data_IF_542662274086
#
_entry.id   IF_542662274086
#
_cell.length_a   1.000
_cell.length_b   1.000
_cell.length_c   1.000
_cell.angle_alpha   90.00
_cell.angle_beta   90.00
_cell.angle_gamma   90.00
#
_symmetry.space_group_name_H-M   'P 1'
#
loop_
_entity.id
_entity.type
_entity.pdbx_description
1 polymer ?
#
# COMPACT_ATOMS: atom_id res chain seq x y z
N UNK A 1 8.14 -6.79 -8.82
CA UNK A 1 6.86 -5.97 -8.03
C UNK A 1 5.63 -6.50 -8.99
N UNK A 2 4.70 -5.93 -8.14
CA UNK A 2 3.00 -6.14 -8.80
C UNK A 2 2.38 -5.04 -8.28
N UNK A 3 1.71 -4.64 -9.18
CA UNK A 3 0.77 -3.94 -9.37
C UNK A 3 -0.74 -4.36 -8.27
N UNK A 4 -1.11 -3.71 -7.06
CA UNK A 4 -2.69 -3.28 -6.42
C UNK A 4 -3.47 -2.75 -7.76
N UNK A 5 -4.63 -3.65 -8.06
CA UNK A 5 -5.54 -2.48 -8.92
C UNK A 5 -6.25 -1.47 -7.61
N UNK A 6 -6.64 -0.31 -7.84
CA UNK A 6 -7.02 0.72 -6.86
C UNK A 6 -8.42 1.51 -7.82
N UNK A 7 -9.07 2.12 -7.43
CA UNK A 7 -10.04 3.00 -7.96
C UNK A 7 -9.93 4.05 -7.31
N UNK A 8 -10.11 5.56 -8.35
CA UNK A 8 -9.86 6.60 -7.61
C UNK A 8 -11.01 7.14 -6.96
N UNK A 9 -11.53 6.65 -5.30
CA UNK A 9 -12.00 6.29 -4.85
C UNK A 9 -11.94 7.01 -3.01
N UNK A 10 -12.10 8.08 -2.46
CA UNK A 10 -11.80 8.48 -1.13
C UNK A 10 -12.00 7.64 -0.18
N UNK A 11 -12.77 6.21 -0.43
CA UNK A 11 -12.54 5.21 0.59
C UNK A 11 -12.48 3.72 -0.13
N UNK A 12 -11.45 2.66 0.04
CA UNK A 12 -12.38 1.78 -0.58
C UNK A 12 -11.18 0.49 0.39
N UNK A 13 -11.80 -0.85 -0.14
CA UNK A 13 -10.76 -1.96 0.75
C UNK A 13 -10.49 -2.96 -0.81
N UNK A 14 -9.44 -3.50 -0.63
CA UNK A 14 -8.79 -4.38 -1.36
C UNK A 14 -8.44 -5.59 -0.45
N UNK A 15 -8.97 -6.58 -1.36
CA UNK A 15 -8.37 -8.18 -0.80
C UNK A 15 -7.80 -8.87 -1.97
N UNK A 16 -6.43 -9.43 -1.62
CA UNK A 16 -5.88 -9.58 -2.55
C UNK A 16 -4.30 -10.82 -1.56
N UNK A 17 -4.10 -11.90 -2.11
CA UNK A 17 -3.02 -12.78 -2.38
C UNK A 17 -1.52 -12.59 -2.40
N UNK A 18 -0.94 -12.06 -1.27
CA UNK A 18 0.41 -11.43 -1.76
C UNK A 18 1.86 -12.40 -1.07
N UNK A 19 2.50 -13.02 -1.93
CA UNK A 19 3.56 -14.18 -1.25
C UNK A 19 2.57 -15.40 -0.40
N UNK A 20 1.33 -15.88 -0.94
CA UNK A 20 0.55 -16.80 -0.12
C UNK A 20 -0.41 -16.06 1.37
N UNK A 21 0.08 -14.90 1.27
CA UNK A 21 -0.56 -14.01 2.73
C UNK A 21 -2.07 -13.57 2.17
N UNK A 22 -3.16 -13.62 2.61
CA UNK A 22 -4.02 -13.31 2.53
C UNK A 22 -4.18 -11.88 2.94
N UNK A 23 -4.23 -10.76 2.29
CA UNK A 23 -4.02 -9.54 2.75
C UNK A 23 -5.28 -8.47 2.37
N UNK A 24 -6.04 -8.00 3.22
CA UNK A 24 -6.89 -6.41 3.00
C UNK A 24 -5.88 -5.17 3.45
N UNK A 25 -6.18 -4.32 2.64
CA UNK A 25 -5.50 -3.33 2.24
C UNK A 25 -6.90 -1.98 2.67
N UNK A 26 -6.89 -1.19 3.43
CA UNK A 26 -7.77 -0.16 3.23
C UNK A 26 -7.32 1.03 3.11
N UNK A 27 -8.02 1.75 2.62
CA UNK A 27 -7.40 3.40 1.71
C UNK A 27 -8.64 4.06 2.02
N UNK A 28 -8.28 5.35 2.94
CA UNK A 28 -9.20 6.37 3.28
C UNK A 28 -8.46 7.78 2.65
N UNK A 29 -9.03 9.12 2.12
CA UNK A 29 -8.27 9.91 2.22
C UNK A 29 -8.80 10.49 3.56
N UNK A 30 -8.16 10.93 4.03
CA UNK A 30 -8.18 12.41 4.54
C UNK A 30 -7.92 13.84 4.35
N UNK A 31 -7.95 14.65 5.33
CA UNK A 31 -7.23 16.39 4.98
C UNK A 31 -6.20 16.36 4.72
N UNK A 32 -5.40 15.67 5.25
CA UNK A 32 -3.89 15.35 4.95
C UNK A 32 -3.05 14.66 3.98
N UNK A 33 -3.39 13.56 4.22
CA UNK A 33 -3.44 12.22 3.43
C UNK A 33 -4.31 11.10 2.95
N UNK A 34 -3.44 10.36 2.34
CA UNK A 34 -4.46 8.53 2.53
C UNK A 34 -3.42 8.42 3.62
N UNK A 35 -4.41 7.44 4.22
CA UNK A 35 -4.10 6.67 4.86
C UNK A 35 -4.47 5.26 4.86
N UNK A 36 -3.52 3.96 4.77
CA UNK A 36 -3.53 2.84 4.54
C UNK A 36 -3.75 1.96 5.91
N UNK A 37 -4.50 1.04 5.85
CA UNK A 37 -4.30 -0.04 7.03
C UNK A 37 -4.33 -1.30 6.11
N UNK A 38 -3.58 -2.00 6.75
CA UNK A 38 -2.99 -3.76 6.38
C UNK A 38 -3.45 -4.84 6.94
N UNK A 39 -3.93 -5.97 6.91
CA UNK A 39 -4.28 -7.50 7.71
C UNK A 39 -3.67 -8.39 6.66
N UNK A 40 -3.15 -8.91 7.57
CA UNK A 40 -2.77 -10.07 6.96
C UNK A 40 -3.33 -11.43 7.66
N UNK A 41 -3.65 -12.20 7.07
CA UNK A 41 -4.74 -13.79 7.81
C UNK A 41 -5.44 -13.24 8.99
N UNK A 42 -6.22 -12.15 9.31
CA UNK A 42 -7.01 -11.29 10.05
C UNK A 42 -6.21 -11.07 11.24
N UNK A 43 -4.72 -10.80 11.31
CA UNK A 43 -3.86 -10.44 11.85
C UNK A 43 -3.61 -8.91 11.29
N UNK A 44 -3.74 -7.93 12.24
CA UNK A 44 -3.65 -6.12 12.15
C UNK A 44 -1.85 -6.16 11.85
N UNK A 45 -1.25 -5.62 10.59
CA UNK A 45 0.02 -5.61 10.84
C UNK A 45 0.82 -3.56 10.54
N UNK A 46 -0.73 -3.05 10.16
CA UNK A 46 -0.24 -1.91 10.65
C UNK A 46 -1.69 -0.54 10.27
N UNK A 47 -1.99 -0.21 11.15
CA UNK A 47 -3.14 0.36 10.95
C UNK A 47 -2.50 2.16 11.18
N UNK A 48 -3.92 3.27 9.84
CA UNK A 48 -3.70 4.57 10.03
C UNK A 48 -2.61 5.38 9.79
N UNK A 49 -1.31 4.12 9.00
CA UNK A 49 -0.26 5.07 8.31
C UNK A 49 -0.97 6.04 7.34
N UNK A 50 -0.02 6.89 7.22
CA UNK A 50 -0.47 8.12 6.28
C UNK A 50 1.15 7.43 4.56
N UNK A 51 0.20 7.45 4.05
CA UNK A 51 0.88 7.01 2.21
C UNK A 51 1.07 8.16 2.11
N UNK A 52 2.96 8.11 1.98
CA UNK A 52 3.65 8.71 1.05
C UNK A 52 4.44 8.50 0.21
N UNK A 53 4.87 9.56 -1.06
CA UNK A 53 5.65 8.69 -2.14
C UNK A 53 7.02 7.68 -2.12
N UNK A 54 7.44 6.77 -2.61
CA UNK A 54 8.24 6.29 -2.76
C UNK A 54 8.76 5.77 -1.22
N UNK A 55 7.64 5.84 -0.12
CA UNK A 55 7.99 5.41 1.38
C UNK A 55 7.58 3.97 1.22
N UNK A 56 7.98 3.25 1.93
CA UNK A 56 7.51 1.71 2.24
C UNK A 56 6.82 1.52 3.59
N UNK A 57 5.90 0.77 3.50
CA UNK A 57 4.45 1.14 4.25
C UNK A 57 5.26 0.08 5.73
N UNK A 58 5.32 -0.85 5.58
CA UNK A 58 5.59 -2.09 6.52
C UNK A 58 6.82 -2.17 6.98
N UNK A 59 7.79 -1.63 6.08
CA UNK A 59 9.64 -1.86 6.35
C UNK A 59 10.09 -2.68 7.11
N UNK A 60 9.68 -3.41 8.61
CA UNK A 60 9.85 -4.14 9.42
C UNK A 60 9.79 -5.60 9.22
N UNK A 61 10.42 -6.50 8.70
CA UNK A 61 10.10 -7.93 8.70
C UNK A 61 9.43 -8.62 10.00
N UNK A 62 9.80 -8.24 11.04
CA UNK A 62 8.87 -8.77 12.44
C UNK A 62 7.97 -8.26 12.50
N UNK A 63 6.76 -7.71 11.44
CA UNK A 63 5.22 -7.13 11.73
C UNK A 63 5.41 -8.14 10.82
N UNK A 64 5.47 -9.29 10.65
CA UNK A 64 4.79 -10.49 9.76
C UNK A 64 3.98 -10.43 8.13
N UNK A 65 4.99 -9.00 7.85
CA UNK A 65 4.46 -9.53 6.03
C UNK A 65 5.64 -9.65 5.39
N UNK A 66 5.59 -10.68 4.27
CA UNK A 66 6.65 -11.00 3.34
C UNK A 66 6.21 -9.84 2.39
N UNK A 67 7.41 -9.27 1.94
CA UNK A 67 7.40 -8.13 1.20
C UNK A 67 6.93 -6.55 1.98
N UNK A 68 6.85 -5.75 0.80
CA UNK A 68 6.56 -4.23 1.32
C UNK A 68 5.30 -3.88 0.10
N UNK A 69 4.28 -2.91 0.78
CA UNK A 69 4.31 -2.13 -0.52
C UNK A 69 4.36 -0.93 -0.19
N UNK A 70 4.51 0.04 -1.53
CA UNK A 70 4.73 1.48 -1.88
C UNK A 70 3.83 2.06 -2.82
N UNK A 71 3.49 3.24 -2.66
CA UNK A 71 2.92 4.55 -3.42
C UNK A 71 4.20 4.90 -4.42
N UNK A 72 3.90 4.85 -5.61
CA UNK A 72 4.74 5.98 -6.62
C UNK A 72 4.03 6.51 -7.48
N UNK A 73 4.27 7.44 -8.22
CA UNK A 73 3.70 9.02 -8.99
C UNK A 73 4.90 8.60 -10.33
N UNK A 74 3.41 8.14 -11.29
CA UNK A 74 4.10 8.06 -12.61
C UNK A 74 4.13 9.08 -13.42
N UNK A 75 3.68 10.15 -12.68
CA UNK A 75 4.25 11.74 -13.73
C UNK A 75 5.04 12.76 -12.71
N UNK A 76 5.42 11.86 -11.46
CA UNK A 76 6.10 13.00 -10.84
C UNK A 76 7.01 12.65 -9.33
N UNK A 77 6.80 13.16 -8.29
CA UNK A 77 6.79 12.56 -7.15
C UNK A 77 6.36 13.34 -6.02
N UNK A 78 4.78 12.86 -6.39
CA UNK A 78 3.82 13.58 -5.17
C UNK A 78 3.30 12.41 -4.25
N UNK A 79 2.73 12.89 -3.13
CA UNK A 79 1.86 11.82 -2.20
C UNK A 79 0.56 11.36 -3.09
N UNK A 80 0.00 10.12 -2.73
CA UNK A 80 -0.96 9.61 -3.15
C UNK A 80 -2.33 10.86 -2.98
N UNK A 81 -2.94 11.22 -3.75
CA UNK A 81 -4.33 11.47 -3.70
C UNK A 81 -5.39 10.99 -4.72
N UNK A 82 -6.51 10.83 -3.82
CA UNK A 82 -7.76 9.47 -4.21
C UNK A 82 -7.99 9.47 -5.74
N UNK A 83 -8.18 11.01 -5.97
CA UNK A 83 -8.82 11.20 -7.46
C UNK A 83 -7.79 10.52 -8.96
N UNK A 84 -6.22 9.88 -8.29
CA UNK A 84 -5.64 9.91 -8.85
C UNK A 84 -5.29 8.25 -8.64
N UNK A 85 -5.64 7.54 -7.55
CA UNK A 85 -5.02 6.12 -7.59
C UNK A 85 -5.45 5.27 -8.63
N UNK A 86 -5.03 4.26 -9.10
CA UNK A 86 -5.08 3.13 -9.91
C UNK A 86 -4.36 3.98 -11.31
N UNK A 87 -4.38 5.24 -11.80
CA UNK A 87 -3.83 5.41 -12.85
C UNK A 87 -2.16 6.46 -12.51
N UNK A 88 -2.54 7.54 -11.89
CA UNK A 88 -1.58 8.11 -11.52
C UNK A 88 -0.51 7.98 -10.26
N UNK A 89 -1.52 7.28 -8.98
CA UNK A 89 -0.44 7.14 -7.82
C UNK A 89 -1.00 5.27 -8.00
N UNK A 90 0.31 5.05 -8.23
CA UNK A 90 0.03 3.23 -8.21
C UNK A 90 0.58 2.64 -6.69
N UNK A 91 0.04 1.94 -6.08
CA UNK A 91 0.19 0.54 -5.03
C UNK A 91 1.09 -0.55 -5.57
N UNK A 92 2.51 -0.37 -5.36
CA UNK A 92 3.66 -1.58 -5.76
C UNK A 92 3.26 -2.42 -4.11
N UNK A 93 3.31 -3.61 -4.65
CA UNK A 93 3.79 -4.78 -3.76
C UNK A 93 5.29 -5.03 -4.41
N UNK A 94 6.17 -4.92 -3.55
CA UNK A 94 7.39 -5.63 -3.45
C UNK A 94 7.82 -7.12 -2.99
N UNK A 95 7.88 -7.66 -3.44
CA UNK A 95 8.61 -9.05 -2.90
C UNK A 95 9.62 -9.33 -2.38
N UNK A 96 9.55 -10.13 -1.12
CA UNK A 96 10.72 -9.82 -0.40
C UNK A 96 11.94 -10.39 -0.95
N UNK A 97 12.22 -10.98 -2.10
CA UNK A 97 13.40 -10.88 -2.14
C UNK A 97 13.86 -10.16 -3.22
N UNK A 98 13.08 -8.81 -3.72
CA UNK A 98 13.38 -7.65 -4.40
C UNK A 98 13.24 -6.70 -3.26
N UNK A 99 13.54 -7.06 -2.04
CA UNK A 99 13.90 -6.12 -1.12
C UNK A 99 15.40 -6.11 -0.60
N UNK A 100 16.11 -4.53 -0.81
CA UNK A 100 17.41 -4.45 -0.59
C UNK A 100 17.68 -4.38 0.88
N UNK A 101 18.47 -5.27 1.36
CA UNK A 101 18.64 -5.30 3.08
C UNK A 101 19.67 -4.07 3.20
#
# INVERSE_FOLDING_TARGET
MRTIPLEPQKSQSVSVDLAGQRCVIRLIQRESFIYMDLTVNGNPIMQGVPCLYGNKMVRYSYLGFQGDLVFLDNVGQQDPSYDGLGGRFILYYIEESELVQ
#
